data_IF_128190537373
#
_entry.id   IF_128190537373
#
_cell.length_a   1.000
_cell.length_b   1.000
_cell.length_c   1.000
_cell.angle_alpha   90.00
_cell.angle_beta   90.00
_cell.angle_gamma   90.00
#
_symmetry.space_group_name_H-M   'P 1'
#
loop_
_entity.id
_entity.type
_entity.pdbx_description
1 polymer ?
#
# COMPACT_ATOMS: atom_id res chain seq x y z
N UNK A 1 -8.96 9.29 -14.49
CA UNK A 1 -8.33 10.76 -15.32
C UNK A 1 -6.94 10.10 -14.82
N UNK A 2 -5.64 10.06 -15.59
CA UNK A 2 -4.43 10.11 -15.08
C UNK A 2 -4.11 11.28 -15.16
N UNK A 3 -4.04 11.26 -13.00
CA UNK A 3 -3.19 12.60 -12.91
C UNK A 3 -1.57 12.49 -13.05
N UNK A 4 -1.42 13.47 -13.43
CA UNK A 4 0.31 13.96 -13.42
C UNK A 4 0.94 14.45 -11.93
N UNK A 5 1.64 14.22 -11.42
CA UNK A 5 2.61 14.15 -9.95
C UNK A 5 3.86 14.32 -10.52
N UNK A 6 4.96 15.16 -9.22
CA UNK A 6 5.75 15.45 -9.51
C UNK A 6 6.57 15.36 -7.95
N UNK A 7 7.34 14.70 -7.65
CA UNK A 7 7.66 14.74 -6.36
C UNK A 7 9.28 14.56 -5.86
N UNK A 8 9.75 16.03 -5.42
CA UNK A 8 11.15 16.17 -5.08
C UNK A 8 11.76 15.67 -4.21
N UNK A 9 11.82 14.18 -4.28
CA UNK A 9 12.52 13.83 -2.88
C UNK A 9 13.39 13.93 -2.26
N UNK A 10 14.29 14.76 -2.57
CA UNK A 10 15.71 15.65 -1.94
C UNK A 10 14.79 16.17 -0.88
N UNK A 11 13.50 17.03 -0.48
CA UNK A 11 12.87 18.00 0.05
C UNK A 11 12.20 16.78 1.33
N UNK A 12 11.01 15.74 0.37
CA UNK A 12 9.98 15.11 1.01
C UNK A 12 11.35 14.12 2.18
N UNK A 13 12.03 13.43 1.38
CA UNK A 13 12.63 12.68 2.70
C UNK A 13 14.01 13.15 3.10
N UNK A 14 14.61 14.25 2.97
CA UNK A 14 15.63 15.06 3.74
C UNK A 14 16.91 14.40 3.19
N UNK A 15 17.21 14.04 1.67
CA UNK A 15 18.10 13.46 1.02
C UNK A 15 19.27 14.30 0.95
N UNK A 16 20.95 13.73 1.39
CA UNK A 16 22.00 14.67 1.41
C UNK A 16 22.81 14.35 0.37
N UNK A 17 22.21 15.09 -0.72
CA UNK A 17 22.51 14.54 -2.30
C UNK A 17 22.35 15.82 -2.69
N UNK A 18 23.24 16.79 -3.63
CA UNK A 18 23.44 18.44 -4.33
C UNK A 18 22.55 17.64 -5.49
N UNK A 19 22.34 16.33 -6.15
CA UNK A 19 21.32 16.27 -7.60
C UNK A 19 20.17 16.17 -7.31
N UNK A 20 19.09 16.88 -7.47
CA UNK A 20 17.86 17.10 -7.67
C UNK A 20 17.10 15.45 -8.32
N UNK A 21 16.72 14.79 -6.87
CA UNK A 21 15.55 13.40 -7.43
C UNK A 21 14.39 13.44 -7.64
N UNK A 22 13.80 13.68 -8.64
CA UNK A 22 12.34 13.38 -8.76
C UNK A 22 11.70 12.61 -9.51
N UNK A 23 11.24 12.29 -8.68
CA UNK A 23 10.03 10.96 -8.71
C UNK A 23 8.81 11.87 -9.99
N UNK A 24 8.30 11.04 -11.08
CA UNK A 24 7.30 11.83 -11.82
C UNK A 24 6.70 10.61 -12.23
N UNK A 25 5.08 10.98 -12.24
CA UNK A 25 3.82 10.39 -12.54
C UNK A 25 2.97 10.47 -14.20
N UNK A 26 3.35 9.46 -14.97
CA UNK A 26 2.44 10.08 -15.75
C UNK A 26 2.71 11.22 -16.62
N UNK A 27 4.44 11.64 -16.56
CA UNK A 27 4.89 12.53 -17.53
C UNK A 27 3.59 12.40 -18.95
N UNK A 28 3.97 14.23 -19.60
CA UNK A 28 3.41 14.34 -20.76
C UNK A 28 4.30 14.64 -21.61
N UNK A 29 5.48 14.72 -21.29
CA UNK A 29 6.31 14.67 -22.26
C UNK A 29 7.61 14.15 -21.53
N UNK A 30 8.57 12.96 -22.10
CA UNK A 30 9.50 12.12 -21.76
C UNK A 30 10.69 13.34 -20.91
N UNK A 31 10.76 13.12 -19.64
CA UNK A 31 11.23 13.39 -18.88
C UNK A 31 13.39 13.07 -19.51
N UNK A 32 14.10 14.54 -19.04
CA UNK A 32 14.99 14.39 -19.24
C UNK A 32 16.19 13.90 -18.20
N UNK A 33 17.00 13.02 -18.07
CA UNK A 33 17.64 12.07 -17.24
C UNK A 33 17.22 11.28 -16.48
N UNK A 34 16.87 10.34 -17.34
CA UNK A 34 15.77 9.11 -16.38
C UNK A 34 17.15 8.39 -15.91
N UNK A 35 16.70 7.78 -14.77
CA UNK A 35 17.50 7.01 -14.20
C UNK A 35 16.72 5.34 -14.15
N UNK A 36 15.87 5.64 -14.02
CA UNK A 36 14.25 4.39 -13.84
C UNK A 36 13.34 4.90 -14.62
N UNK A 37 12.41 3.43 -15.00
CA UNK A 37 11.43 3.92 -15.62
C UNK A 37 10.43 2.66 -14.82
N UNK A 38 9.18 2.74 -14.49
CA UNK A 38 8.73 1.36 -14.71
C UNK A 38 6.80 1.50 -14.61
N UNK A 39 6.89 0.74 -14.80
CA UNK A 39 5.16 0.48 -15.34
C UNK A 39 4.51 0.09 -13.89
N UNK A 40 3.72 0.62 -13.43
CA UNK A 40 2.74 0.15 -11.94
C UNK A 40 1.34 0.57 -12.15
N UNK A 41 0.71 -0.67 -11.90
CA UNK A 41 -0.64 -0.62 -11.74
C UNK A 41 -1.01 -0.15 -10.16
N UNK A 42 -1.74 1.17 -10.09
CA UNK A 42 -2.29 1.92 -8.66
C UNK A 42 -3.54 1.06 -8.60
N UNK A 43 -4.16 0.62 -7.31
CA UNK A 43 -5.13 0.76 -6.83
C UNK A 43 -6.07 1.90 -7.03
N UNK A 44 -7.40 2.12 -7.60
CA UNK A 44 -8.63 2.76 -7.49
C UNK A 44 -9.53 2.91 -6.30
N UNK A 45 -9.85 3.70 -5.58
CA UNK A 45 -10.13 3.76 -4.47
C UNK A 45 -11.96 3.73 -4.81
N UNK A 46 -12.51 3.71 -5.66
CA UNK A 46 -13.87 3.72 -5.58
C UNK A 46 -15.04 3.16 -4.63
N UNK A 47 -16.23 3.33 -5.32
CA UNK A 47 -17.52 2.80 -4.10
C UNK A 47 -17.42 1.12 -3.93
N UNK A 48 -17.22 0.64 -5.65
CA UNK A 48 -17.04 -0.68 -6.14
C UNK A 48 -15.85 -0.96 -5.01
N UNK A 49 -14.74 -0.62 -4.98
CA UNK A 49 -13.61 -1.27 -4.83
C UNK A 49 -13.71 -1.15 -2.75
N UNK A 50 -14.26 0.21 -2.08
CA UNK A 50 -14.53 -0.23 -0.98
C UNK A 50 -15.78 -1.74 -0.39
N UNK A 51 -16.96 -1.20 -1.57
CA UNK A 51 -17.48 -2.77 -1.21
C UNK A 51 -16.85 -3.86 -1.06
N UNK A 52 -16.03 -4.15 -1.86
CA UNK A 52 -14.97 -5.30 -1.97
C UNK A 52 -14.22 -5.67 -1.23
N UNK A 53 -13.80 -4.60 -0.32
CA UNK A 53 -13.09 -4.94 0.44
C UNK A 53 -13.96 -5.25 2.04
N UNK A 54 -15.11 -5.09 2.25
CA UNK A 54 -15.66 -5.36 2.99
C UNK A 54 -15.65 -6.84 3.26
N UNK A 55 -15.77 -7.47 2.08
CA UNK A 55 -15.99 -8.87 1.63
C UNK A 55 -14.95 -9.64 1.88
N UNK A 56 -13.75 -8.96 1.64
CA UNK A 56 -12.20 -9.49 1.70
C UNK A 56 -11.81 -10.96 2.96
N UNK A 57 -12.24 -10.44 3.72
CA UNK A 57 -12.58 -11.29 5.20
C UNK A 57 -13.13 -12.87 4.85
N UNK A 58 -14.12 -13.08 3.73
CA UNK A 58 -15.19 -14.12 3.27
C UNK A 58 -14.14 -15.12 2.33
N UNK A 59 -13.22 -14.34 1.94
CA UNK A 59 -12.62 -14.83 0.71
C UNK A 59 -10.88 -15.59 1.46
N UNK A 60 -10.75 -14.76 2.38
CA UNK A 60 -8.94 -15.33 2.88
C UNK A 60 -9.17 -16.87 3.69
N UNK A 61 -7.84 -17.39 3.48
CA UNK A 61 -7.75 -18.67 3.63
C UNK A 61 -8.43 -19.65 2.48
N UNK A 62 -9.11 -19.62 1.85
CA UNK A 62 -10.24 -20.46 0.70
C UNK A 62 -9.09 -20.55 -0.06
N UNK A 63 -9.23 -22.50 -0.23
CA UNK A 63 -8.22 -22.82 -0.77
C UNK A 63 -6.64 -22.82 -0.40
N UNK A 64 -6.09 -22.52 0.39
CA UNK A 64 -4.54 -21.88 0.89
C UNK A 64 -4.55 -20.65 0.63
N UNK A 65 -4.94 -19.62 0.23
CA UNK A 65 -5.03 -18.13 -0.38
C UNK A 65 -5.31 -17.21 0.39
N UNK A 66 -4.23 -16.67 0.53
CA UNK A 66 -4.75 -15.55 1.48
C UNK A 66 -3.75 -13.91 0.83
N UNK A 67 -4.63 -13.10 1.18
CA UNK A 67 -4.74 -11.92 0.51
C UNK A 67 -3.86 -10.47 1.72
N UNK A 68 -2.69 -10.19 1.09
CA UNK A 68 -2.54 -8.55 2.00
C UNK A 68 -2.08 -7.89 1.10
N UNK A 69 -2.06 -6.62 1.57
CA UNK A 69 -1.47 -5.29 1.32
C UNK A 69 -2.69 -3.84 1.33
N UNK A 70 -1.43 -3.18 0.75
CA UNK A 70 -2.17 -1.56 1.49
C UNK A 70 -3.95 -1.30 0.86
N UNK A 71 -3.63 -1.90 -0.56
CA UNK A 71 -4.86 -1.95 -1.04
C UNK A 71 -6.48 -2.37 -0.53
N UNK A 72 -5.79 -3.13 0.70
CA UNK A 72 -7.16 -3.52 1.68
C UNK A 72 -7.73 -2.85 2.49
N UNK A 73 -6.88 -1.60 2.72
CA UNK A 73 -7.74 -0.13 2.89
C UNK A 73 -7.81 0.71 2.58
N UNK A 74 -6.61 2.10 2.84
CA UNK A 74 -6.97 3.11 2.14
C UNK A 74 -5.95 3.36 1.49
N UNK A 75 -4.93 2.70 1.19
CA UNK A 75 -3.43 2.29 0.39
C UNK A 75 -2.21 3.01 1.30
N UNK A 76 -2.19 3.53 2.37
CA UNK A 76 -0.80 3.33 3.23
C UNK A 76 -0.13 2.47 3.53
N UNK A 77 0.97 2.84 3.94
CA UNK A 77 1.94 1.66 4.65
C UNK A 77 1.45 0.92 5.85
N UNK A 78 1.02 1.74 6.74
CA UNK A 78 -0.40 1.36 8.03
C UNK A 78 -1.06 -0.21 7.85
N UNK A 79 -1.83 0.46 5.99
CA UNK A 79 -3.17 -0.63 5.87
C UNK A 79 -2.44 -1.57 5.65
N UNK A 80 -0.71 -1.80 4.86
CA UNK A 80 -0.45 -2.84 4.30
C UNK A 80 0.48 -3.63 5.68
N UNK A 81 0.56 -2.76 6.51
CA UNK A 81 1.10 -4.25 7.82
C UNK A 81 -0.08 -4.29 8.07
N UNK A 82 -1.30 -3.60 9.00
CA UNK A 82 -2.54 -4.04 9.30
C UNK A 82 -2.71 -5.31 8.77
N UNK A 83 -3.15 -5.63 6.97
CA UNK A 83 -3.21 -6.49 6.82
C UNK A 83 -2.56 -7.63 6.46
N UNK A 84 -1.39 -7.80 6.48
CA UNK A 84 -0.16 -8.59 6.85
C UNK A 84 -0.37 -9.20 8.19
N UNK A 85 -0.82 -8.49 9.37
CA UNK A 85 -1.34 -9.39 10.68
C UNK A 85 -2.17 -9.77 10.70
N UNK A 86 -3.37 -9.19 9.90
CA UNK A 86 -4.89 -9.83 9.86
C UNK A 86 -4.24 -11.66 9.07
N UNK A 87 -3.55 -11.01 7.65
CA UNK A 87 -3.63 -12.51 7.63
C UNK A 87 -2.66 -13.69 8.32
N UNK A 88 -1.69 -13.61 9.45
CA UNK A 88 -1.14 -14.23 10.00
C UNK A 88 -1.83 -14.31 11.27
N UNK A 89 -2.99 -13.83 11.78
CA UNK A 89 -3.95 -14.21 12.64
C UNK A 89 -4.79 -14.93 12.41
N UNK A 90 -4.95 -14.93 11.13
CA UNK A 90 -5.62 -15.96 10.43
C UNK A 90 -5.58 -17.26 9.99
N UNK A 91 -3.94 -17.43 10.22
CA UNK A 91 -2.84 -18.60 10.28
C UNK A 91 -2.47 -18.88 11.37
N UNK A 92 -3.02 -18.05 12.46
CA UNK A 92 -2.71 -18.81 13.75
C UNK A 92 -1.66 -18.01 14.51
N UNK A 93 -1.31 -17.46 13.51
CA UNK A 93 0.19 -16.46 14.19
C UNK A 93 -0.15 -15.63 15.02
N UNK A 94 0.67 -15.31 16.53
CA UNK A 94 0.40 -14.25 17.39
C UNK A 94 1.31 -12.82 16.76
N UNK A 95 0.93 -11.88 17.18
CA UNK A 95 1.91 -11.16 17.41
C UNK A 95 3.07 -10.99 17.64
N UNK A 96 4.39 -10.76 17.01
CA UNK A 96 5.76 -11.03 17.69
C UNK A 96 6.44 -10.18 18.37
N UNK A 97 5.72 -8.62 18.67
CA UNK A 97 6.97 -8.00 19.56
C UNK A 97 6.11 -7.36 20.74
N UNK A 98 5.00 -8.56 21.34
CA UNK A 98 4.52 -7.53 22.55
C UNK A 98 2.89 -7.57 22.33
N UNK A 99 2.51 -6.39 22.83
CA UNK A 99 0.84 -6.12 22.47
C UNK A 99 0.49 -5.94 21.37
N UNK A 100 -0.02 -6.29 20.81
CA UNK A 100 -1.01 -5.92 19.49
C UNK A 100 -1.52 -4.62 19.50
N UNK A 101 -0.79 -3.64 18.88
CA UNK A 101 -1.50 -2.62 18.79
C UNK A 101 -2.37 -2.26 18.37
N UNK A 102 -3.30 -3.11 17.29
CA UNK A 102 -4.49 -2.84 16.36
C UNK A 102 -4.92 -3.92 17.00
N UNK A 103 -5.25 -4.81 18.33
CA UNK A 103 -5.89 -5.78 18.48
C UNK A 103 -7.45 -5.60 18.26
N UNK A 104 -7.58 -4.39 18.89
CA UNK A 104 -9.13 -3.54 18.90
C UNK A 104 -9.77 -3.46 17.79
N UNK A 105 -8.66 -3.00 16.49
CA UNK A 105 -9.23 -2.68 15.33
C UNK A 105 -9.62 -4.10 14.65
N UNK A 106 -8.65 -5.28 15.11
CA UNK A 106 -8.74 -6.56 14.09
C UNK A 106 -10.09 -7.26 14.81
N UNK A 107 -10.92 -7.21 15.68
CA UNK A 107 -12.22 -7.46 16.74
C UNK A 107 -13.17 -6.96 15.77
N UNK A 108 -13.02 -5.82 14.81
CA UNK A 108 -13.92 -4.73 14.46
C UNK A 108 -14.28 -5.09 13.10
N UNK A 109 -13.64 -6.16 12.69
CA UNK A 109 -13.61 -6.89 10.77
C UNK A 109 -14.59 -7.83 10.56
#
# INVERSE_FOLDING_TARGET
MNRKCYYWMNRLQNLKTESPLIVTLNPETEPRGIHDETLMAHPQFDTATMAAQVRLPSIQGRGGVYYAGAWTRYGFHEDGLLSALRVAQAMGIAWPLGQDPWADEAQAA
#
